data_IF_844564355748
#
_entry.id   IF_844564355748
#
_cell.length_a   1.000
_cell.length_b   1.000
_cell.length_c   1.000
_cell.angle_alpha   90.00
_cell.angle_beta   90.00
_cell.angle_gamma   90.00
#
_symmetry.space_group_name_H-M   'P 1'
#
loop_
_entity.id
_entity.type
_entity.pdbx_description
1 polymer ?
#
# COMPACT_ATOMS: atom_id res chain seq x y z
N UNK A 1 -5.97 11.28 -26.78
CA UNK A 1 -4.96 10.54 -26.01
C UNK A 1 -5.67 9.11 -25.77
N UNK A 2 -5.06 8.23 -26.46
CA UNK A 2 -5.81 6.71 -27.19
C UNK A 2 -6.07 5.86 -25.71
N UNK A 3 -7.53 5.52 -25.97
CA UNK A 3 -7.69 5.49 -24.52
C UNK A 3 -7.59 4.20 -23.37
N UNK A 4 -7.45 4.84 -22.36
CA UNK A 4 -6.70 3.89 -21.17
C UNK A 4 -7.24 2.63 -20.84
N UNK A 5 -8.23 2.42 -21.14
CA UNK A 5 -9.39 0.78 -21.44
C UNK A 5 -8.31 -0.31 -21.94
N UNK A 6 -7.84 -1.64 -20.93
CA UNK A 6 -7.23 -2.34 -21.22
C UNK A 6 -8.32 -3.91 -21.38
N UNK A 7 -8.67 -4.55 -22.28
CA UNK A 7 -8.96 -5.62 -21.91
C UNK A 7 -8.41 -6.92 -20.77
N UNK A 8 -9.15 -7.13 -19.70
CA UNK A 8 -7.95 -8.36 -18.90
C UNK A 8 -9.17 -9.65 -18.96
N UNK A 9 -8.81 -10.66 -19.60
CA UNK A 9 -9.59 -11.99 -19.62
C UNK A 9 -9.24 -12.89 -18.29
N UNK A 10 -9.68 -12.91 -17.54
CA UNK A 10 -9.25 -14.33 -16.83
C UNK A 10 -10.37 -15.13 -16.16
N UNK A 11 -9.77 -16.62 -16.44
CA UNK A 11 -10.57 -18.08 -15.36
C UNK A 11 -11.16 -17.39 -14.87
N UNK A 12 -12.26 -17.69 -13.83
CA UNK A 12 -12.71 -17.71 -12.69
C UNK A 12 -13.60 -18.55 -12.44
N UNK A 13 -13.83 -18.75 -10.92
CA UNK A 13 -14.44 -19.92 -10.36
C UNK A 13 -16.29 -19.91 -10.53
N UNK A 14 -16.95 -20.58 -10.66
CA UNK A 14 -18.49 -20.21 -11.48
C UNK A 14 -18.99 -19.61 -10.44
N UNK A 15 -18.62 -20.14 -8.84
CA UNK A 15 -19.53 -20.05 -7.70
C UNK A 15 -18.92 -18.52 -7.18
N UNK A 16 -18.21 -18.31 -7.33
CA UNK A 16 -17.25 -17.11 -7.05
C UNK A 16 -17.45 -15.87 -8.28
N UNK A 17 -17.71 -15.92 -9.39
CA UNK A 17 -18.30 -15.07 -10.17
C UNK A 17 -19.74 -14.76 -10.02
N UNK A 18 -21.00 -15.90 -9.76
CA UNK A 18 -22.08 -15.91 -9.25
C UNK A 18 -22.51 -15.00 -8.50
N UNK A 19 -21.51 -15.12 -6.96
CA UNK A 19 -21.67 -14.57 -5.81
C UNK A 19 -20.77 -12.88 -6.38
N UNK A 20 -20.46 -12.91 -6.75
CA UNK A 20 -19.79 -11.31 -7.40
C UNK A 20 -20.99 -10.88 -8.15
N UNK A 21 -21.74 -11.26 -8.82
CA UNK A 21 -22.73 -11.15 -9.49
C UNK A 21 -24.19 -10.64 -8.86
N UNK A 22 -24.19 -11.96 -7.66
CA UNK A 22 -25.43 -11.03 -6.86
C UNK A 22 -25.23 -9.80 -6.11
N UNK A 23 -23.98 -10.16 -5.96
CA UNK A 23 -23.18 -8.50 -4.85
C UNK A 23 -23.66 -7.57 -5.79
N UNK A 24 -23.10 -7.19 -7.05
CA UNK A 24 -23.10 -6.12 -7.92
C UNK A 24 -24.76 -5.65 -8.00
N UNK A 25 -25.16 -7.11 -8.25
CA UNK A 25 -26.75 -6.00 -8.75
C UNK A 25 -27.47 -5.73 -7.24
N UNK A 26 -27.40 -6.79 -6.56
CA UNK A 26 -28.09 -6.35 -5.16
C UNK A 26 -27.85 -4.58 -4.90
N UNK A 27 -26.60 -3.87 -5.21
CA UNK A 27 -25.81 -3.04 -4.52
C UNK A 27 -25.86 -1.70 -5.96
N UNK A 28 -26.41 -2.15 -7.01
CA UNK A 28 -26.54 -1.20 -8.23
C UNK A 28 -24.90 -1.00 -8.56
N UNK A 29 -23.85 -1.87 -8.03
CA UNK A 29 -22.81 -1.74 -9.17
C UNK A 29 -22.75 -2.52 -10.25
N UNK A 30 -21.75 -1.75 -11.23
CA UNK A 30 -20.87 -2.52 -12.16
C UNK A 30 -20.03 -3.58 -11.68
N UNK A 31 -20.12 -4.82 -12.18
CA UNK A 31 -19.03 -5.91 -11.88
C UNK A 31 -17.61 -4.76 -12.19
N UNK A 32 -16.98 -4.82 -13.48
CA UNK A 32 -15.83 -4.02 -13.37
C UNK A 32 -15.66 -2.87 -12.40
N UNK A 33 -16.75 -2.00 -11.95
CA UNK A 33 -16.06 -1.19 -10.79
C UNK A 33 -15.61 -1.63 -9.58
N UNK A 34 -15.96 -2.62 -9.57
CA UNK A 34 -15.92 -3.29 -8.32
C UNK A 34 -15.13 -4.78 -7.87
N UNK A 35 -14.83 -4.43 -9.54
CA UNK A 35 -13.08 -5.50 -9.67
C UNK A 35 -11.97 -4.26 -9.21
N UNK A 36 -12.06 -3.10 -10.11
CA UNK A 36 -11.24 -2.19 -10.24
C UNK A 36 -10.81 -1.68 -8.84
N UNK A 37 -11.74 -1.50 -7.97
CA UNK A 37 -12.17 -1.26 -6.63
C UNK A 37 -11.25 -2.11 -5.23
N UNK A 38 -11.90 -3.49 -5.75
CA UNK A 38 -11.25 -4.80 -4.65
C UNK A 38 -9.46 -4.82 -5.42
N UNK A 39 -9.19 -4.25 -6.43
CA UNK A 39 -7.55 -4.67 -6.58
C UNK A 39 -6.87 -3.41 -6.44
N UNK A 40 -7.36 -2.47 -5.95
CA UNK A 40 -7.07 -1.48 -5.60
C UNK A 40 -6.72 -1.57 -3.67
N UNK A 41 -7.80 -1.98 -3.12
CA UNK A 41 -7.62 -2.06 -1.46
C UNK A 41 -7.50 -2.99 -1.38
N UNK A 42 -7.12 -4.60 -2.56
CA UNK A 42 -6.04 -5.84 -2.10
C UNK A 42 -4.72 -5.47 -2.06
N UNK A 43 -4.04 -4.46 -3.27
CA UNK A 43 -2.63 -3.77 -2.89
C UNK A 43 -2.43 -2.67 -1.74
N UNK A 44 -3.42 -2.40 -1.33
CA UNK A 44 -2.58 -1.01 -0.42
C UNK A 44 -3.17 -1.75 0.75
N UNK A 45 -3.71 -3.09 1.09
CA UNK A 45 -3.91 -4.21 2.39
C UNK A 45 -2.21 -4.64 2.64
N UNK A 46 -1.96 -5.32 1.19
CA UNK A 46 -0.45 -6.12 1.32
C UNK A 46 0.51 -5.13 1.44
N UNK A 47 0.75 -3.93 0.93
CA UNK A 47 1.56 -2.41 1.38
C UNK A 47 1.44 -2.14 2.86
N UNK A 48 0.52 -2.30 3.66
CA UNK A 48 0.14 -2.06 4.85
C UNK A 48 0.56 -3.19 5.56
N UNK A 49 0.37 -4.34 5.04
CA UNK A 49 0.90 -5.51 5.65
C UNK A 49 2.57 -5.94 5.77
N UNK A 50 3.61 -5.52 4.66
CA UNK A 50 4.72 -5.42 4.31
C UNK A 50 5.23 -4.32 5.46
N UNK A 51 4.64 -2.98 5.33
CA UNK A 51 5.20 -2.66 6.28
C UNK A 51 4.86 -2.37 7.21
N UNK A 52 3.97 -2.93 8.22
CA UNK A 52 4.08 -3.64 10.04
C UNK A 52 4.67 -4.15 10.31
N UNK A 53 5.26 -5.54 9.19
CA UNK A 53 5.85 -6.87 9.38
C UNK A 53 7.44 -5.46 9.01
N UNK A 54 7.62 -4.95 8.37
CA UNK A 54 8.94 -4.06 8.78
C UNK A 54 8.93 -3.33 10.03
N UNK A 55 8.22 -2.66 10.96
CA UNK A 55 7.95 -1.78 11.78
C UNK A 55 8.60 -3.22 13.18
N UNK A 56 8.06 -4.01 12.87
CA UNK A 56 7.88 -5.43 13.89
C UNK A 56 9.76 -6.13 13.93
N UNK A 57 9.72 -6.30 12.51
CA UNK A 57 11.47 -6.63 12.34
C UNK A 57 12.38 -5.51 13.11
N UNK A 58 11.73 -4.05 12.65
CA UNK A 58 12.64 -3.21 12.90
C UNK A 58 12.43 -2.90 14.91
N UNK A 59 11.59 -3.09 15.57
CA UNK A 59 11.39 -3.16 16.69
C UNK A 59 12.11 -4.35 17.26
N UNK A 60 11.86 -5.04 17.01
CA UNK A 60 12.48 -6.65 17.55
C UNK A 60 13.86 -6.47 17.38
N UNK A 61 14.33 -6.57 16.13
CA UNK A 61 15.84 -7.10 15.95
C UNK A 61 16.71 -6.01 15.62
N UNK A 62 16.25 -4.61 15.83
CA UNK A 62 17.20 -3.59 14.75
C UNK A 62 17.25 -2.23 15.56
N UNK A 63 16.30 -2.03 16.62
CA UNK A 63 15.76 -0.50 17.59
C UNK A 63 17.68 -0.89 18.25
N UNK A 64 18.20 -1.90 19.03
CA UNK A 64 19.09 -1.53 20.04
C UNK A 64 20.34 -1.40 18.96
N UNK A 65 20.51 -1.60 17.93
CA UNK A 65 21.89 -1.25 16.65
C UNK A 65 21.52 0.03 16.09
N UNK A 66 20.27 0.17 15.83
CA UNK A 66 20.08 1.63 15.06
C UNK A 66 20.59 2.70 15.45
N UNK A 67 21.76 3.30 14.61
CA UNK A 67 22.29 4.71 14.86
C UNK A 67 20.87 6.09 14.69
N UNK A 68 20.85 7.25 15.87
CA UNK A 68 19.93 8.03 16.11
C UNK A 68 19.97 8.50 14.44
N UNK A 69 19.04 9.38 14.63
CA UNK A 69 18.57 10.21 13.35
C UNK A 69 19.26 11.35 13.31
N UNK A 70 20.30 11.97 14.15
CA UNK A 70 20.56 13.18 14.12
C UNK A 70 22.17 12.71 13.46
N UNK A 71 22.74 11.77 14.39
CA UNK A 71 23.97 11.57 13.68
C UNK A 71 23.99 11.16 12.31
N UNK A 72 23.50 10.68 11.67
CA UNK A 72 22.80 10.41 10.70
C UNK A 72 22.68 11.87 9.90
N UNK A 73 22.06 12.58 10.50
CA UNK A 73 22.16 13.46 9.73
C UNK A 73 22.92 14.20 9.51
N UNK A 74 23.87 14.59 10.40
CA UNK A 74 25.04 14.97 10.62
C UNK A 74 26.16 14.29 10.04
N UNK A 75 26.31 12.92 9.21
CA UNK A 75 27.07 12.22 8.31
C UNK A 75 26.73 12.66 6.57
N UNK A 76 25.34 13.12 7.01
CA UNK A 76 24.46 13.33 5.11
C UNK A 76 24.86 14.90 5.11
N UNK A 77 25.57 15.82 5.82
CA UNK A 77 25.63 17.12 5.43
C UNK A 77 24.03 18.01 5.79
N UNK A 78 23.53 16.87 6.23
CA UNK A 78 21.70 17.66 6.27
C UNK A 78 21.69 18.43 7.55
N UNK A 79 22.45 18.17 8.65
CA UNK A 79 22.07 18.89 9.61
C UNK A 79 22.73 20.70 9.89
N UNK A 80 21.29 21.63 9.16
CA UNK A 80 21.70 22.92 9.28
C UNK A 80 19.99 23.70 10.31
N UNK A 81 20.46 23.90 11.75
CA UNK A 81 19.92 24.61 12.04
C UNK A 81 19.70 25.37 13.57
N UNK A 82 20.89 25.14 14.03
CA UNK A 82 20.69 26.09 15.28
C UNK A 82 21.97 27.48 15.22
N UNK A 83 20.92 28.20 14.85
CA UNK A 83 21.56 29.88 15.39
C UNK A 83 20.95 30.08 16.40
N UNK A 84 21.32 30.08 17.67
CA UNK A 84 20.85 30.64 18.63
C UNK A 84 21.97 32.23 18.89
N UNK A 85 21.41 32.88 18.21
CA UNK A 85 21.51 34.19 18.78
C UNK A 85 21.55 34.56 20.24
N UNK A 86 22.85 35.03 20.51
CA UNK A 86 23.19 36.29 21.60
C UNK A 86 24.52 36.32 21.73
#
# INVERSE_FOLDING_TARGET
MPGKNVTFTMKVDREIRDLMKGFCKSRGYMMKSFIEKAIVDEIEREELKEDLLSIQNYEKNEKETTIPLEKVAAELGMGGGKKKNA
#
